data_IF_704371933006
#
_entry.id   IF_704371933006
#
_cell.length_a   1.000
_cell.length_b   1.000
_cell.length_c   1.000
_cell.angle_alpha   90.00
_cell.angle_beta   90.00
_cell.angle_gamma   90.00
#
_symmetry.space_group_name_H-M   'P 1'
#
loop_
_entity.id
_entity.type
_entity.pdbx_description
1 polymer ?
#
# COMPACT_ATOMS: atom_id res chain seq x y z
N UNK A 1 -23.19 -14.38 18.38
CA UNK A 1 -22.09 -13.57 17.36
C UNK A 1 -21.60 -12.53 16.94
N UNK A 2 -22.47 -11.67 16.25
CA UNK A 2 -22.04 -10.22 15.64
C UNK A 2 -22.23 -9.33 17.03
N UNK A 3 -23.24 -9.35 17.97
CA UNK A 3 -22.72 -8.58 18.96
C UNK A 3 -21.81 -8.98 19.75
N UNK A 4 -21.19 -10.28 20.03
CA UNK A 4 -19.41 -10.96 20.49
C UNK A 4 -18.66 -10.39 19.62
N UNK A 5 -18.67 -10.25 18.10
CA UNK A 5 -17.41 -9.59 17.20
C UNK A 5 -17.56 -8.01 17.72
N UNK A 6 -18.71 -6.87 17.57
CA UNK A 6 -18.38 -6.07 18.32
C UNK A 6 -17.88 -5.33 19.35
N UNK A 7 -17.86 -6.49 20.63
CA UNK A 7 -17.54 -6.07 21.93
C UNK A 7 -15.97 -6.46 21.32
N UNK A 8 -15.53 -7.02 21.49
CA UNK A 8 -14.52 -7.66 20.79
C UNK A 8 -13.86 -6.51 19.79
N UNK A 9 -13.99 -6.22 19.17
CA UNK A 9 -13.39 -5.21 18.45
C UNK A 9 -13.64 -3.84 19.26
N UNK A 10 -14.52 -3.60 19.68
CA UNK A 10 -14.92 -2.42 20.87
C UNK A 10 -13.38 -2.21 22.11
N UNK A 11 -13.12 -3.69 22.84
CA UNK A 11 -11.88 -3.99 23.66
C UNK A 11 -11.24 -3.79 22.88
N UNK A 12 -10.67 -4.24 21.73
CA UNK A 12 -9.21 -4.09 21.21
C UNK A 12 -9.09 -3.43 20.63
N UNK A 13 -10.07 -2.10 20.49
CA UNK A 13 -9.78 -0.73 19.84
C UNK A 13 -9.22 0.85 21.13
N UNK A 14 -9.82 0.17 22.24
CA UNK A 14 -9.29 0.55 23.37
C UNK A 14 -8.58 0.53 23.56
N UNK A 15 -7.88 -0.75 23.44
CA UNK A 15 -6.92 -0.97 24.10
C UNK A 15 -5.45 -0.69 23.15
N UNK A 16 -5.27 -0.57 21.49
CA UNK A 16 -4.78 -0.03 20.88
C UNK A 16 -4.58 0.97 20.51
N UNK A 17 -5.56 2.14 20.59
CA UNK A 17 -6.15 3.64 20.70
C UNK A 17 -5.65 3.91 22.18
N UNK A 18 -3.96 4.60 22.18
CA UNK A 18 -3.80 5.17 23.39
C UNK A 18 -3.05 6.46 23.20
N UNK A 19 -2.64 7.22 24.33
CA UNK A 19 -1.97 8.14 24.14
C UNK A 19 -0.64 8.02 24.18
N UNK A 20 0.31 8.26 23.07
CA UNK A 20 1.50 7.85 23.25
C UNK A 20 2.23 9.01 23.24
N UNK A 21 1.65 9.83 23.48
CA UNK A 21 2.23 11.36 23.42
C UNK A 21 2.73 12.05 22.06
N UNK A 22 3.30 12.90 22.34
CA UNK A 22 3.74 14.19 21.34
C UNK A 22 4.64 13.29 19.97
N UNK A 23 5.82 12.73 20.62
CA UNK A 23 6.43 11.08 19.49
C UNK A 23 5.62 10.91 18.64
N UNK A 24 5.03 9.97 19.24
CA UNK A 24 3.84 9.11 18.80
C UNK A 24 3.02 9.32 18.01
N UNK A 25 2.59 10.52 18.55
CA UNK A 25 1.05 10.81 17.62
C UNK A 25 1.76 12.21 16.24
N UNK A 26 3.29 12.57 16.05
CA UNK A 26 3.92 13.41 15.24
C UNK A 26 3.90 11.83 14.42
N UNK A 27 4.72 10.92 15.10
CA UNK A 27 4.97 9.69 13.88
C UNK A 27 4.19 8.73 13.16
N UNK A 28 2.98 8.33 14.14
CA UNK A 28 1.56 7.75 13.44
C UNK A 28 1.06 8.99 12.24
N UNK A 29 0.51 9.89 12.48
CA UNK A 29 0.08 10.96 11.94
C UNK A 29 0.90 10.77 10.98
N UNK A 30 1.93 11.45 10.76
CA UNK A 30 2.85 11.61 9.42
C UNK A 30 2.78 10.41 8.41
N UNK A 31 3.22 9.00 9.49
CA UNK A 31 2.97 8.05 8.35
C UNK A 31 1.63 7.45 7.72
N UNK A 32 0.82 7.71 8.64
CA UNK A 32 -0.87 7.43 7.88
C UNK A 32 -1.40 8.77 6.74
N UNK A 33 -0.01 9.61 6.35
CA UNK A 33 -0.71 10.54 5.28
C UNK A 33 0.24 9.77 3.62
N UNK A 34 -0.63 9.96 3.25
CA UNK A 34 -0.40 9.65 1.96
C UNK A 34 0.64 10.29 1.47
N UNK A 35 0.82 11.92 1.00
CA UNK A 35 2.12 12.80 0.57
C UNK A 35 3.00 12.03 1.51
N UNK A 36 3.71 11.49 2.63
CA UNK A 36 4.26 11.05 3.33
C UNK A 36 5.10 9.81 2.25
N UNK A 37 4.53 9.26 1.86
CA UNK A 37 4.89 7.76 0.68
C UNK A 37 4.67 8.57 -0.74
N UNK A 38 5.38 9.35 -1.07
CA UNK A 38 5.24 9.81 -2.62
C UNK A 38 6.97 9.46 -2.94
N UNK A 39 7.99 9.56 -1.83
CA UNK A 39 9.41 8.71 -2.29
C UNK A 39 9.21 7.65 -2.54
N UNK A 40 8.73 6.81 -1.73
CA UNK A 40 8.42 5.27 -1.94
C UNK A 40 7.74 5.10 -3.20
N UNK A 41 6.43 5.82 -4.04
CA UNK A 41 5.55 5.27 -4.89
C UNK A 41 6.75 5.58 -6.12
N UNK A 42 7.42 6.85 -6.30
CA UNK A 42 8.43 7.11 -7.38
C UNK A 42 9.46 6.10 -7.14
N UNK A 43 9.68 5.81 -6.40
CA UNK A 43 10.87 4.45 -6.66
C UNK A 43 10.54 3.44 -7.11
N UNK A 44 9.04 3.07 -6.69
CA UNK A 44 8.43 1.55 -7.43
C UNK A 44 8.26 1.94 -8.63
N UNK A 45 7.74 3.11 -9.22
CA UNK A 45 7.54 3.65 -10.23
C UNK A 45 8.83 3.50 -10.94
N UNK A 46 10.27 3.90 -10.79
CA UNK A 46 11.36 4.01 -11.19
C UNK A 46 12.12 2.40 -11.27
N UNK A 47 11.75 1.70 -10.55
CA UNK A 47 12.26 0.10 -10.57
C UNK A 47 11.21 -1.08 -11.86
N UNK A 48 10.12 -0.17 -11.54
CA UNK A 48 9.41 -0.82 -12.85
C UNK A 48 9.45 -0.18 -13.92
N UNK A 49 9.92 0.87 -14.57
CA UNK A 49 10.44 1.30 -15.27
C UNK A 49 12.36 0.77 -15.90
N UNK A 50 12.58 0.30 -15.09
CA UNK A 50 14.25 -0.17 -15.29
C UNK A 50 13.62 -2.40 -15.38
N UNK A 51 12.76 -2.18 -14.59
CA UNK A 51 12.37 -3.42 -14.88
C UNK A 51 11.97 -3.85 -16.40
N UNK A 52 11.12 -2.90 -17.32
CA UNK A 52 10.31 -2.89 -18.50
C UNK A 52 11.83 -2.32 -19.53
N UNK A 53 13.07 -1.82 -19.66
CA UNK A 53 14.13 -1.68 -20.37
C UNK A 53 15.05 -2.58 -20.13
N UNK A 54 15.41 -2.93 -18.98
CA UNK A 54 16.44 -4.05 -18.82
C UNK A 54 15.88 -5.65 -19.31
N UNK A 55 15.03 -5.67 -19.25
CA UNK A 55 14.11 -7.12 -19.91
C UNK A 55 14.08 -7.33 -21.24
N UNK A 56 14.38 -6.32 -22.22
CA UNK A 56 14.42 -6.70 -23.38
C UNK A 56 15.85 -7.04 -23.57
N UNK A 57 16.24 -7.88 -24.16
CA UNK A 57 17.92 -8.52 -24.86
C UNK A 57 18.13 -8.02 -25.63
N UNK A 58 19.24 -7.24 -25.74
CA UNK A 58 19.58 -6.40 -27.02
C UNK A 58 20.69 -7.47 -27.75
N UNK A 59 20.19 -7.20 -29.01
CA UNK A 59 20.74 -7.67 -30.17
C UNK A 59 21.73 -6.95 -30.49
N UNK A 60 23.30 -7.64 -30.55
CA UNK A 60 24.34 -6.92 -30.98
C UNK A 60 24.36 -7.36 -32.56
N UNK A 61 25.02 -5.72 -32.57
CA UNK A 61 25.34 -5.91 -34.21
C UNK A 61 26.80 -6.34 -34.15
N UNK A 62 26.87 -6.81 -35.95
CA UNK A 62 28.07 -7.45 -35.95
C UNK A 62 29.46 -6.48 -35.62
N UNK A 63 28.99 -5.39 -35.53
CA UNK A 63 30.14 -4.08 -35.50
C UNK A 63 30.36 -4.34 -33.92
N UNK A 64 29.35 -4.78 -32.78
CA UNK A 64 29.30 -4.90 -31.32
C UNK A 64 28.29 -3.48 -30.54
N UNK A 65 27.59 -3.27 -31.31
CA UNK A 65 26.79 -2.30 -31.27
C UNK A 65 25.23 -2.41 -30.59
N UNK A 66 25.06 -1.89 -29.56
CA UNK A 66 23.94 -2.32 -29.44
C UNK A 66 22.44 -1.85 -30.00
N UNK A 67 21.95 -3.21 -30.96
CA UNK A 67 20.73 -2.98 -31.92
C UNK A 67 19.52 -2.85 -31.49
N UNK A 68 18.47 -2.01 -30.95
CA UNK A 68 17.35 -3.09 -30.74
C UNK A 68 16.47 -2.40 -31.92
N UNK A 69 15.70 -3.81 -32.19
CA UNK A 69 14.66 -3.47 -33.04
C UNK A 69 13.62 -2.69 -32.78
N UNK A 70 12.69 -2.15 -33.85
CA UNK A 70 11.42 -0.80 -32.87
C UNK A 70 10.72 -1.97 -32.45
N UNK A 71 10.32 -2.85 -32.99
CA UNK A 71 9.18 -4.28 -31.99
C UNK A 71 9.72 -4.24 -30.76
N UNK A 72 11.19 -4.25 -30.72
CA UNK A 72 11.66 -4.40 -29.10
C UNK A 72 11.58 -3.38 -27.81
N UNK A 73 11.69 -2.30 -28.87
CA UNK A 73 11.35 -0.70 -28.36
C UNK A 73 9.89 -0.61 -28.33
N UNK A 74 9.33 -1.17 -29.10
CA UNK A 74 7.90 -0.77 -28.38
C UNK A 74 7.44 -1.86 -27.26
N UNK A 75 8.03 -3.56 -27.31
CA UNK A 75 7.48 -3.85 -26.27
C UNK A 75 7.95 -3.74 -24.39
N UNK A 76 9.18 -2.92 -24.39
CA UNK A 76 9.53 -2.01 -23.57
C UNK A 76 8.58 -1.30 -23.00
N UNK A 77 8.19 -0.15 -23.70
CA UNK A 77 6.95 0.87 -24.06
C UNK A 77 5.61 0.30 -22.81
N UNK A 78 5.38 -1.41 -23.77
CA UNK A 78 4.40 -1.61 -23.55
C UNK A 78 4.17 -2.40 -22.29
N UNK A 79 5.02 -3.05 -22.07
CA UNK A 79 5.47 -3.58 -20.73
C UNK A 79 5.13 -2.51 -19.71
N UNK A 80 6.24 -1.52 -19.39
CA UNK A 80 6.20 -0.30 -18.53
C UNK A 80 4.82 0.37 -18.25
N UNK A 81 4.17 0.26 -19.81
CA UNK A 81 2.61 1.23 -19.53
C UNK A 81 1.91 0.17 -18.91
N UNK A 82 1.78 -1.24 -19.07
CA UNK A 82 1.23 -2.21 -18.49
C UNK A 82 1.38 -2.61 -17.01
N UNK A 83 2.35 -2.02 -16.52
CA UNK A 83 3.12 -1.99 -15.02
C UNK A 83 2.32 -0.59 -14.48
N UNK A 84 2.16 0.11 -14.85
CA UNK A 84 1.40 1.14 -14.43
C UNK A 84 -0.12 0.84 -14.64
N UNK A 85 -0.65 0.59 -16.09
CA UNK A 85 -1.84 0.28 -15.64
C UNK A 85 -2.44 -0.43 -14.81
N UNK A 86 -1.68 -1.95 -14.32
CA UNK A 86 -2.44 -2.81 -13.80
C UNK A 86 -2.20 -1.94 -12.40
N UNK A 87 -1.11 -1.49 -12.04
CA UNK A 87 -1.09 -0.30 -10.60
C UNK A 87 -2.27 -0.31 -10.35
N UNK A 88 -2.47 1.09 -11.26
CA UNK A 88 -3.76 1.39 -11.19
C UNK A 88 -5.00 1.01 -11.26
N UNK A 89 -5.13 0.09 -11.50
CA UNK A 89 -6.12 -1.01 -11.47
C UNK A 89 -6.77 -1.67 -10.12
N UNK A 90 -4.85 -2.00 -9.79
CA UNK A 90 -5.28 -2.49 -8.61
C UNK A 90 -5.87 -1.53 -7.59
N UNK A 91 -5.31 -0.25 -7.68
CA UNK A 91 -5.77 1.19 -6.56
C UNK A 91 -7.20 1.21 -6.94
N UNK A 92 -7.73 0.94 -8.40
CA UNK A 92 -8.91 1.45 -8.51
C UNK A 92 -9.90 0.36 -7.83
N UNK A 93 -9.93 -0.92 -7.95
CA UNK A 93 -10.53 -1.81 -7.65
C UNK A 93 -10.24 -1.58 -6.09
N UNK A 94 -9.62 -1.44 -5.00
CA UNK A 94 -9.59 -2.01 -3.47
C UNK A 94 -10.20 -0.13 -3.26
N UNK A 95 -10.28 0.74 -4.07
CA UNK A 95 -11.27 1.70 -3.53
C UNK A 95 -12.64 1.78 -3.96
N UNK A 96 -12.87 1.43 -4.96
CA UNK A 96 -14.16 1.27 -5.99
C UNK A 96 -15.20 -0.02 -4.73
N UNK A 97 -14.44 -1.24 -4.16
CA UNK A 97 -14.84 -2.34 -3.71
C UNK A 97 -15.21 -1.86 -2.25
N UNK A 98 -14.17 -0.95 -1.72
CA UNK A 98 -14.30 -0.52 -0.31
C UNK A 98 -15.23 0.66 0.16
N UNK A 99 -14.62 1.78 -0.81
CA UNK A 99 -15.40 2.79 -0.76
C UNK A 99 -16.88 3.38 -1.40
N UNK A 100 -16.26 2.82 -2.90
CA UNK A 100 -17.83 2.80 -3.76
C UNK A 100 -18.61 2.03 -3.19
N UNK A 101 -18.44 0.48 -2.94
CA UNK A 101 -19.68 -0.28 -2.47
C UNK A 101 -19.90 -0.56 -1.27
N UNK A 102 -18.63 -1.03 -0.54
CA UNK A 102 -18.91 -1.81 1.02
C UNK A 102 -19.31 -0.76 1.87
N UNK A 103 -18.54 0.39 1.88
CA UNK A 103 -19.20 1.72 2.67
C UNK A 103 -20.65 2.26 2.90
N UNK A 104 -20.98 2.40 1.61
CA UNK A 104 -22.63 2.39 1.37
C UNK A 104 -23.67 1.52 1.70
N UNK A 105 -22.81 0.00 1.44
CA UNK A 105 -24.31 -0.96 2.31
C UNK A 105 -24.13 -1.30 3.38
N UNK A 106 -22.87 -0.91 3.85
CA UNK A 106 -22.38 -1.75 5.44
C UNK A 106 -22.86 -0.29 6.11
N UNK A 107 -22.66 1.23 6.24
CA UNK A 107 -22.85 2.00 7.20
C UNK A 107 -21.79 1.87 8.51
N UNK A 108 -21.28 1.05 8.74
CA UNK A 108 -20.34 1.23 9.94
C UNK A 108 -20.10 1.92 10.13
N UNK A 109 -20.21 2.80 11.84
CA UNK A 109 -19.87 3.92 12.23
C UNK A 109 -18.57 4.07 12.49
N UNK A 110 -17.37 4.68 11.95
CA UNK A 110 -16.28 4.73 12.51
C UNK A 110 -16.40 5.51 14.40
N UNK A 111 -15.21 4.38 14.93
CA UNK A 111 -14.32 4.51 16.14
C UNK A 111 -14.76 6.06 16.77
N UNK A 112 -14.20 7.42 15.95
CA UNK A 112 -14.52 8.62 16.45
C UNK A 112 -16.09 9.10 15.82
N UNK A 113 -16.95 8.12 15.19
CA UNK A 113 -18.43 8.50 15.39
C UNK A 113 -19.43 7.71 16.16
N UNK A 114 -18.87 6.79 16.85
CA UNK A 114 -19.71 6.09 17.50
C UNK A 114 -19.74 6.53 19.11
N UNK A 115 -20.72 7.28 19.22
CA UNK A 115 -21.19 7.32 20.43
C UNK A 115 -20.98 6.61 21.64
N UNK A 116 -20.79 5.18 21.63
CA UNK A 116 -20.27 4.50 22.67
C UNK A 116 -18.90 4.53 23.48
N UNK A 117 -18.02 4.89 22.25
CA UNK A 117 -16.82 4.26 22.77
C UNK A 117 -15.83 5.85 22.19
N UNK A 118 -16.42 6.86 21.36
CA UNK A 118 -15.83 7.96 21.09
C UNK A 118 -14.96 8.75 22.01
N UNK A 119 -15.30 8.92 23.20
CA UNK A 119 -14.92 9.64 24.30
C UNK A 119 -13.88 9.29 25.04
N UNK A 120 -13.54 8.22 25.03
CA UNK A 120 -12.65 7.26 25.54
C UNK A 120 -11.51 6.83 24.61
N UNK A 121 -11.58 7.61 23.30
CA UNK A 121 -10.72 7.65 22.25
C UNK A 121 -9.39 8.44 21.96
N UNK A 122 -8.35 7.97 21.78
CA UNK A 122 -7.39 9.53 22.06
C UNK A 122 -7.37 9.90 20.41
N UNK A 123 -7.44 10.91 20.04
CA UNK A 123 -7.71 11.91 18.36
C UNK A 123 -6.32 12.78 18.63
N UNK A 124 -5.14 12.70 17.60
CA UNK A 124 -3.84 13.10 17.18
C UNK A 124 -4.56 14.13 15.97
N UNK A 125 -4.23 15.63 16.46
CA UNK A 125 -4.24 16.94 15.60
C UNK A 125 -6.28 17.20 15.40
N UNK A 126 -7.31 16.26 15.96
CA UNK A 126 -8.67 16.50 15.81
C UNK A 126 -9.10 15.45 14.36
N UNK A 127 -8.39 14.90 14.06
CA UNK A 127 -8.83 13.87 12.67
C UNK A 127 -9.60 12.82 13.30
N UNK A 128 -10.89 13.05 12.45
CA UNK A 128 -11.78 11.22 12.89
C UNK A 128 -12.07 11.21 11.66
N UNK A 129 -11.64 11.66 10.56
CA UNK A 129 -11.78 11.04 9.02
C UNK A 129 -13.53 10.82 8.84
N UNK A 130 -13.86 10.36 7.95
CA UNK A 130 -15.20 10.13 7.51
C UNK A 130 -15.99 9.33 7.90
N UNK A 131 -17.62 9.54 7.97
CA UNK A 131 -18.52 8.58 8.67
C UNK A 131 -18.26 7.31 9.19
N UNK A 132 -18.27 6.43 7.41
CA UNK A 132 -17.89 5.28 7.58
C UNK A 132 -16.85 4.30 7.49
N UNK A 133 -16.87 3.50 8.28
CA UNK A 133 -15.59 3.15 8.82
C UNK A 133 -15.43 1.75 8.00
N UNK A 134 -16.30 0.58 7.59
CA UNK A 134 -16.17 -0.90 7.10
C UNK A 134 -16.19 -1.07 6.12
N UNK A 135 -15.36 -1.23 5.29
CA UNK A 135 -14.01 -2.17 5.14
C UNK A 135 -13.16 -0.80 5.29
N UNK A 136 -11.78 -0.93 5.88
CA UNK A 136 -11.09 0.42 5.74
C UNK A 136 -10.21 0.21 4.24
N UNK A 137 -10.56 1.20 3.40
CA UNK A 137 -10.23 1.45 2.23
C UNK A 137 -8.31 1.81 2.52
N UNK A 138 -7.94 2.14 3.37
CA UNK A 138 -6.47 2.52 3.75
C UNK A 138 -5.64 0.51 3.57
N UNK A 139 -6.19 0.10 4.33
CA UNK A 139 -5.53 -1.13 4.34
C UNK A 139 -5.67 -2.44 3.23
N UNK A 140 -6.80 -1.91 2.86
CA UNK A 140 -7.24 -2.50 1.25
C UNK A 140 -5.48 -2.37 0.46
N UNK A 141 -5.63 -0.83 0.15
CA UNK A 141 -4.72 0.03 -0.47
C UNK A 141 -3.36 -0.34 -0.48
N UNK A 142 -3.12 -0.42 0.83
CA UNK A 142 -1.29 -0.46 1.31
C UNK A 142 -1.18 -2.12 1.00
N UNK A 143 -1.75 -2.96 1.05
CA UNK A 143 -1.93 -4.58 1.03
C UNK A 143 -1.92 -4.72 -0.22
N UNK A 144 -2.70 -4.07 -1.01
CA UNK A 144 -2.97 -4.50 -2.48
C UNK A 144 -1.64 -4.05 -3.01
N UNK A 145 -1.19 -3.07 -2.85
CA UNK A 145 0.18 -2.55 -3.15
C UNK A 145 1.06 -3.23 -2.72
N UNK A 146 1.23 -3.72 -1.74
CA UNK A 146 2.84 -4.53 -0.95
C UNK A 146 2.16 -5.97 -1.77
N UNK A 147 1.01 -6.70 -1.95
CA UNK A 147 1.04 -8.03 -2.53
C UNK A 147 1.39 -7.54 -4.25
N UNK A 148 0.74 -6.59 -4.57
CA UNK A 148 0.79 -6.63 -6.33
C UNK A 148 2.78 -6.33 -6.50
N UNK A 149 3.36 -5.88 -5.90
CA UNK A 149 5.18 -5.90 -6.12
C UNK A 149 5.82 -6.57 -5.58
N UNK A 150 5.36 -7.51 -4.53
CA UNK A 150 5.48 -8.63 -4.07
C UNK A 150 6.02 -9.74 -4.56
N UNK A 151 4.60 -9.68 -5.30
CA UNK A 151 4.28 -10.85 -6.43
C UNK A 151 4.97 -10.74 -8.05
N UNK A 152 5.36 -9.06 -8.02
CA UNK A 152 6.23 -9.13 -9.39
C UNK A 152 7.45 -9.33 -9.07
N UNK A 153 8.31 -8.98 -7.86
CA UNK A 153 9.63 -9.27 -8.08
C UNK A 153 10.29 -10.10 -6.67
N UNK A 154 9.38 -10.73 -6.30
CA UNK A 154 9.30 -12.42 -5.65
C UNK A 154 10.94 -12.24 -4.67
N UNK A 155 11.07 -10.92 -4.34
CA UNK A 155 12.54 -10.78 -3.25
C UNK A 155 12.31 -10.80 -1.28
N UNK A 156 12.91 -11.88 -0.86
CA UNK A 156 12.15 -12.14 0.06
C UNK A 156 12.82 -11.04 1.46
N UNK A 157 13.34 -9.93 1.27
CA UNK A 157 13.39 -8.26 1.70
C UNK A 157 12.23 -7.76 1.45
N UNK A 158 12.06 -7.29 0.33
CA UNK A 158 10.93 -6.53 -0.94
C UNK A 158 9.66 -6.96 0.21
N UNK A 159 9.68 -8.39 -0.02
CA UNK A 159 7.97 -9.22 0.64
C UNK A 159 8.26 -8.31 2.29
N UNK A 160 9.10 -8.56 2.47
CA UNK A 160 9.37 -8.23 4.41
C UNK A 160 8.83 -6.93 4.41
N UNK A 161 9.73 -6.28 3.68
CA UNK A 161 9.34 -4.79 3.92
C UNK A 161 7.99 -4.16 3.41
N UNK A 162 7.37 -4.65 2.37
CA UNK A 162 6.41 -4.00 1.61
C UNK A 162 5.03 -4.76 2.70
N UNK A 163 5.62 -5.92 3.38
CA UNK A 163 4.56 -6.28 4.18
C UNK A 163 4.51 -5.41 5.81
N UNK A 164 5.44 -5.12 5.84
CA UNK A 164 5.98 -3.88 7.52
C UNK A 164 5.09 -2.44 6.64
N UNK A 165 5.23 -2.00 5.51
CA UNK A 165 4.60 -0.85 5.47
C UNK A 165 3.28 -1.15 5.08
N UNK A 166 2.92 -1.63 5.03
CA UNK A 166 1.22 -2.16 4.81
C UNK A 166 0.55 -1.97 6.23
N UNK A 167 1.58 -3.06 7.15
CA UNK A 167 0.91 -3.40 9.07
C UNK A 167 1.20 -1.69 9.37
N UNK A 168 2.15 -1.57 8.99
CA UNK A 168 2.59 -0.16 10.14
C UNK A 168 1.54 0.97 9.38
N UNK A 169 1.15 1.26 8.04
CA UNK A 169 -0.17 2.26 8.16
C UNK A 169 -1.37 1.63 8.32
N UNK A 170 -1.66 0.16 8.60
CA UNK A 170 -2.80 -0.03 9.00
C UNK A 170 -2.89 0.31 10.81
N UNK A 171 -2.06 0.03 11.41
CA UNK A 171 -1.80 0.30 13.08
C UNK A 171 -2.39 1.71 12.96
N UNK A 172 -1.68 2.62 12.56
CA UNK A 172 -1.79 4.26 12.04
C UNK A 172 -3.43 4.57 12.19
N UNK A 173 -4.08 3.95 11.33
CA UNK A 173 -5.65 4.32 10.99
C UNK A 173 -6.04 4.09 12.57
N UNK A 174 -5.80 2.78 13.25
CA UNK A 174 -6.09 2.42 14.71
C UNK A 174 -5.83 3.18 15.90
N UNK A 175 -4.47 4.08 15.77
CA UNK A 175 -3.92 4.64 16.82
C UNK A 175 -4.34 6.01 16.52
N UNK A 176 -4.91 6.53 15.22
CA UNK A 176 -5.70 7.66 15.03
C UNK A 176 -7.21 7.67 15.52
N UNK A 177 -7.38 6.53 15.64
CA UNK A 177 -9.59 6.49 15.72
C UNK A 177 -9.96 6.39 15.35
N UNK A 178 -9.62 6.13 14.02
CA UNK A 178 -10.36 5.86 12.60
C UNK A 178 -11.15 4.92 12.00
N UNK A 179 -10.42 3.63 12.59
CA UNK A 179 -11.06 2.80 11.90
C UNK A 179 -10.69 1.89 12.83
N UNK A 180 -11.71 0.43 13.55
CA UNK A 180 -12.19 -0.96 14.55
C UNK A 180 -10.62 -1.76 13.82
N UNK A 181 -10.33 -2.75 14.20
CA UNK A 181 -9.42 -3.81 13.67
C UNK A 181 -9.77 -4.57 13.23
N UNK A 182 -11.36 -4.65 12.96
CA UNK A 182 -12.27 -5.48 12.06
C UNK A 182 -12.77 -4.69 11.00
N UNK A 183 -12.17 -3.61 10.85
CA UNK A 183 -12.17 -2.81 9.21
C UNK A 183 -11.03 -3.26 8.51
N UNK A 184 -10.04 -2.91 9.70
CA UNK A 184 -8.18 -3.52 9.27
C UNK A 184 -8.15 -4.76 8.44
N UNK A 185 -8.56 -5.62 9.27
CA UNK A 185 -8.68 -7.17 8.67
C UNK A 185 -9.52 -7.27 7.61
N UNK A 186 -10.46 -6.97 7.24
CA UNK A 186 -11.17 -7.20 6.34
C UNK A 186 -10.81 -6.57 4.78
N UNK A 187 -10.38 -4.83 5.55
CA UNK A 187 -9.71 -4.04 4.43
C UNK A 187 -8.74 -5.01 3.89
N UNK A 188 -7.69 -5.53 5.01
CA UNK A 188 -6.33 -6.47 4.27
C UNK A 188 -6.76 -7.46 3.68
N UNK A 189 -7.63 -7.96 3.95
CA UNK A 189 -7.87 -9.51 2.80
C UNK A 189 -8.48 -8.74 1.72
N UNK A 190 -9.57 -7.65 1.53
CA UNK A 190 -9.52 -7.27 0.09
C UNK A 190 -8.20 -7.16 -0.49
N UNK A 191 -7.40 -6.32 0.16
CA UNK A 191 -6.34 -5.45 -0.47
C UNK A 191 -5.06 -7.08 -1.07
N UNK A 192 -4.99 -8.22 -0.27
CA UNK A 192 -4.40 -9.44 -0.63
C UNK A 192 -5.47 -9.92 -2.24
N UNK A 193 -6.77 -9.73 -2.26
CA UNK A 193 -7.10 -10.91 -3.16
C UNK A 193 -6.98 -9.34 -4.30
N UNK A 194 -7.19 -8.66 -4.10
CA UNK A 194 -6.87 -7.68 -5.40
C UNK A 194 -5.84 -7.03 -5.88
N UNK A 195 -4.87 -7.37 -5.27
CA UNK A 195 -3.46 -7.09 -5.44
C UNK A 195 -2.74 -8.50 -6.15
N UNK A 196 -3.17 -9.85 -5.47
CA UNK A 196 -2.87 -11.39 -6.44
C UNK A 196 -3.70 -11.08 -7.92
N UNK A 197 -4.80 -10.60 -7.62
CA UNK A 197 -5.64 -10.70 -8.91
C UNK A 197 -4.79 -9.90 -9.98
N UNK A 198 -4.39 -8.83 -9.45
CA UNK A 198 -3.75 -7.45 -10.23
C UNK A 198 -2.63 -8.29 -10.78
N UNK A 199 -1.93 -8.90 -10.09
CA UNK A 199 -0.58 -10.11 -10.24
C UNK A 199 -1.23 -10.99 -11.34
N UNK A 200 -2.27 -11.80 -11.03
CA UNK A 200 -2.58 -12.86 -12.16
C UNK A 200 -2.99 -12.69 -13.45
N UNK A 201 -3.87 -11.18 -13.54
CA UNK A 201 -4.65 -10.81 -14.77
C UNK A 201 -3.42 -10.23 -15.28
N UNK A 202 -2.35 -9.40 -14.85
CA UNK A 202 -1.12 -9.24 -15.75
C UNK A 202 -0.03 -9.90 -16.15
N UNK A 203 0.06 -11.28 -15.36
CA UNK A 203 1.13 -12.25 -15.84
C UNK A 203 0.24 -13.00 -17.41
N UNK A 204 -1.14 -13.35 -17.17
CA UNK A 204 -1.76 -13.76 -18.14
C UNK A 204 -1.79 -13.01 -19.32
N UNK A 205 -2.15 -11.37 -19.14
CA UNK A 205 -1.76 -10.63 -20.60
C UNK A 205 -0.81 -10.34 -21.18
N UNK A 206 0.55 -10.67 -19.97
CA UNK A 206 1.70 -10.63 -20.86
C UNK A 206 1.87 -11.99 -21.27
N UNK A 207 1.45 -13.10 -20.99
CA UNK A 207 2.26 -14.34 -21.72
C UNK A 207 0.99 -14.53 -23.21
N UNK A 208 0.00 -13.57 -22.86
CA UNK A 208 -0.85 -13.87 -24.48
C UNK A 208 -0.53 -13.01 -25.67
N UNK A 209 0.70 -11.85 -25.07
CA UNK A 209 0.61 -10.77 -26.18
C UNK A 209 2.14 -11.39 -26.02
N UNK A 210 3.16 -12.27 -25.88
CA UNK A 210 4.41 -12.18 -25.91
C UNK A 210 5.50 -10.87 -25.24
N UNK A 211 4.73 -10.91 -24.53
CA UNK A 211 5.49 -9.52 -23.39
C UNK A 211 6.44 -10.69 -22.64
N UNK A 212 8.34 -10.03 -22.39
CA UNK A 212 8.98 -10.90 -21.45
C UNK A 212 9.21 -10.60 -20.10
N UNK A 213 8.88 -11.31 -19.34
CA UNK A 213 8.46 -11.33 -18.33
C UNK A 213 10.42 -11.71 -17.63
N UNK A 214 11.06 -10.54 -17.25
CA UNK A 214 12.84 -10.62 -16.73
C UNK A 214 12.68 -10.70 -14.94
N UNK A 215 12.89 -11.77 -14.60
CA UNK A 215 13.19 -11.37 -12.66
C UNK A 215 14.53 -10.91 -12.47
N UNK A 216 15.59 -9.99 -13.47
CA UNK A 216 16.15 -9.52 -13.14
C UNK A 216 17.05 -8.42 -12.58
N UNK A 217 15.39 -7.35 -12.39
CA UNK A 217 15.72 -6.19 -11.71
C UNK A 217 15.74 -6.57 -10.21
N UNK A 218 17.25 -5.88 -9.66
CA UNK A 218 16.87 -5.84 -8.31
C UNK A 218 16.05 -4.35 -7.44
N UNK A 219 14.84 -5.10 -7.21
CA UNK A 219 13.76 -3.95 -6.06
C UNK A 219 14.70 -3.58 -4.87
N UNK A 220 16.12 -3.56 -4.88
CA UNK A 220 17.01 -3.39 -3.81
C UNK A 220 16.46 -1.60 -3.00
N UNK A 221 16.32 -1.08 -3.93
CA UNK A 221 16.24 0.31 -4.16
C UNK A 221 14.38 0.87 -3.01
N UNK A 222 13.81 -0.13 -3.79
CA UNK A 222 12.16 -0.02 -2.23
C UNK A 222 12.46 -0.05 -1.20
N UNK A 223 13.28 -1.51 -1.21
CA UNK A 223 13.41 -1.59 0.62
C UNK A 223 14.34 -0.98 0.98
N UNK A 224 15.23 0.12 0.65
CA UNK A 224 15.97 1.32 1.22
C UNK A 224 14.93 2.38 1.50
N UNK A 225 14.39 2.40 -0.05
CA UNK A 225 13.43 3.65 -0.13
C UNK A 225 12.61 3.68 1.39
N UNK A 226 12.15 2.82 1.81
CA UNK A 226 11.24 2.31 2.58
C UNK A 226 11.74 2.50 4.23
N UNK A 227 12.81 1.91 4.38
CA UNK A 227 13.52 2.26 5.70
C UNK A 227 14.13 3.83 5.74
N UNK A 228 14.30 4.52 4.68
CA UNK A 228 14.74 5.96 4.65
C UNK A 228 13.49 6.91 5.00
N UNK A 229 12.34 6.13 4.28
CA UNK A 229 11.14 6.84 4.68
C UNK A 229 10.93 6.51 6.84
N UNK A 230 10.61 5.72 6.95
CA UNK A 230 10.54 5.60 8.29
C UNK A 230 11.49 6.35 8.98
N UNK A 231 12.61 6.10 8.85
CA UNK A 231 13.76 6.97 9.44
C UNK A 231 13.34 8.66 9.10
N UNK A 232 13.28 8.98 8.52
CA UNK A 232 12.86 10.40 8.19
C UNK A 232 11.69 10.79 9.64
N UNK A 233 10.51 9.87 9.18
CA UNK A 233 9.42 9.66 10.05
C UNK A 233 9.35 10.11 11.37
N UNK A 234 10.98 9.26 11.77
CA UNK A 234 11.11 9.19 13.09
C UNK A 234 12.13 10.66 13.37
N UNK A 235 12.56 10.77 12.88
CA UNK A 235 13.64 11.97 13.16
C UNK A 235 12.32 13.46 13.36
N UNK A 236 11.49 13.19 11.82
CA UNK A 236 10.43 14.66 12.28
C UNK A 236 9.45 14.12 13.80
N UNK A 237 9.17 13.33 13.83
CA UNK A 237 8.57 13.37 15.44
C UNK A 237 9.70 13.71 16.70
N UNK A 238 10.74 13.24 16.09
CA UNK A 238 11.78 13.90 17.43
C UNK A 238 11.94 15.30 17.13
N UNK A 239 11.92 15.98 15.81
CA UNK A 239 12.05 17.29 15.92
C UNK A 239 11.08 18.10 16.48
N UNK A 240 9.52 17.86 16.25
CA UNK A 240 8.52 17.91 16.91
C UNK A 240 8.17 18.45 17.80
N UNK A 241 9.45 17.12 19.44
CA UNK A 241 9.31 17.81 20.59
C UNK A 241 9.92 18.30 21.07
N UNK A 242 11.11 19.16 20.20
CA UNK A 242 11.46 20.06 20.51
C UNK A 242 10.91 21.38 20.03
N UNK A 243 9.83 21.60 19.86
CA UNK A 243 9.18 22.68 19.48
C UNK A 243 8.33 22.88 20.60
#
# INVERSE_FOLDING_TARGET
MIDTLNTLDHELMLWLNYDGGTFQDAFWYTLSQIPSWIPLYITIIFVMFLDAFRTVWPSYSPNGELQLSDGQKQKRWMKFILLLLFTALVFAFTDQISAGIIKPLVQRPRPSHDGSIMDQLHFVNDYHGGAYGFVSSHAANCFGLAVWVSCLYKRRSLVIAMMLYAVLNCYSRIYLGVHFPGDIICGTVLGILCGWLGYFCYTRFCQRFSIPQNKSVNPLPITIMLWASLLAFAVYAVFILFQ
#
